data_IF_093203751053
#
_entry.id   IF_093203751053
#
_cell.length_a   1.000
_cell.length_b   1.000
_cell.length_c   1.000
_cell.angle_alpha   90.00
_cell.angle_beta   90.00
_cell.angle_gamma   90.00
#
_symmetry.space_group_name_H-M   'P 1'
#
loop_
_entity.id
_entity.type
_entity.pdbx_description
1 polymer ?
#
# COMPACT_ATOMS: atom_id res chain seq x y z
N UNK A 1 30.41 27.10 7.96
CA UNK A 1 29.23 27.60 6.52
C UNK A 1 28.75 26.19 6.62
N UNK A 2 29.12 25.18 5.77
CA UNK A 2 28.45 24.14 5.62
C UNK A 2 27.78 23.32 6.92
N UNK A 3 28.30 23.15 7.77
CA UNK A 3 27.02 22.39 8.72
C UNK A 3 26.20 23.51 9.07
N UNK A 4 25.88 24.65 8.99
CA UNK A 4 24.73 25.73 9.09
C UNK A 4 23.76 25.74 8.20
N UNK A 5 24.02 25.17 6.55
CA UNK A 5 23.90 25.07 5.39
C UNK A 5 23.04 23.51 5.62
N UNK A 6 23.54 22.41 6.53
CA UNK A 6 22.91 21.56 6.14
C UNK A 6 22.12 21.15 7.76
N UNK A 7 22.33 22.24 8.34
CA UNK A 7 21.52 22.65 9.67
C UNK A 7 19.92 23.30 9.04
N UNK A 8 19.81 24.13 8.47
CA UNK A 8 18.94 24.61 8.18
C UNK A 8 18.05 24.00 6.49
N UNK A 9 18.49 23.42 6.44
CA UNK A 9 18.21 22.72 5.09
C UNK A 9 17.39 20.97 5.92
N UNK A 10 17.93 20.75 6.82
CA UNK A 10 17.15 19.75 7.85
C UNK A 10 16.42 20.56 8.84
N UNK A 11 16.34 21.68 8.88
CA UNK A 11 14.73 22.22 9.49
C UNK A 11 13.94 22.27 8.46
N UNK A 12 14.09 22.50 7.17
CA UNK A 12 13.17 22.98 6.39
C UNK A 12 12.87 21.08 5.56
N UNK A 13 13.15 20.40 5.75
CA UNK A 13 13.35 18.54 4.86
C UNK A 13 12.05 17.86 5.65
N UNK A 14 13.26 17.76 7.35
CA UNK A 14 12.80 16.98 8.35
C UNK A 14 11.14 17.31 8.80
N UNK A 15 10.32 18.19 8.75
CA UNK A 15 8.96 18.20 9.28
C UNK A 15 8.12 18.22 8.06
N UNK A 16 8.64 18.03 6.74
CA UNK A 16 7.81 17.79 5.78
C UNK A 16 7.67 16.31 5.58
N UNK A 17 9.04 15.47 6.05
CA UNK A 17 9.00 13.95 5.61
C UNK A 17 8.48 13.39 6.55
N UNK A 18 7.87 13.90 7.89
CA UNK A 18 7.56 13.55 8.85
C UNK A 18 5.76 13.39 8.83
N UNK A 19 5.16 14.31 7.85
CA UNK A 19 4.01 14.30 7.83
C UNK A 19 3.36 13.14 6.63
N UNK A 20 3.87 12.59 5.96
CA UNK A 20 3.88 11.90 5.06
C UNK A 20 3.43 10.03 5.09
N UNK A 21 2.70 9.74 6.51
CA UNK A 21 2.84 8.44 6.27
C UNK A 21 1.66 8.17 7.95
N UNK A 22 1.44 6.98 7.94
CA UNK A 22 0.75 6.21 8.94
C UNK A 22 2.17 6.55 10.16
N UNK A 23 2.03 7.45 11.46
CA UNK A 23 2.88 7.07 12.48
C UNK A 23 2.68 5.86 13.46
N UNK A 24 4.18 5.71 13.55
CA UNK A 24 4.11 4.20 14.66
C UNK A 24 3.57 4.50 15.72
N UNK A 25 3.06 2.90 15.27
CA UNK A 25 2.22 2.83 16.92
C UNK A 25 0.54 3.26 16.99
N UNK A 26 0.53 4.13 15.65
CA UNK A 26 -1.36 4.68 15.65
C UNK A 26 -1.70 2.96 15.10
N UNK A 27 -3.07 3.03 15.93
CA UNK A 27 -4.00 2.04 15.47
C UNK A 27 -4.69 2.16 13.75
N UNK A 28 -4.22 1.45 12.85
CA UNK A 28 -4.81 1.62 11.39
C UNK A 28 -6.31 0.38 11.36
N UNK A 29 -7.00 1.21 10.81
CA UNK A 29 -7.65 -0.02 10.49
C UNK A 29 -7.70 -0.74 9.12
N UNK A 30 -8.47 -1.83 8.72
CA UNK A 30 -8.47 -2.72 7.91
C UNK A 30 -9.26 -1.86 6.74
N UNK A 31 -9.51 -1.85 5.43
CA UNK A 31 -10.39 -1.71 4.72
C UNK A 31 -10.11 -2.20 2.76
N UNK A 32 -10.90 -2.05 2.16
CA UNK A 32 -10.70 -2.51 0.72
C UNK A 32 -11.24 -1.07 -0.12
N UNK A 33 -10.16 -0.56 -1.23
CA UNK A 33 -10.70 0.57 -1.99
C UNK A 33 -11.00 -0.23 -3.44
N UNK A 34 -12.29 0.15 -3.82
CA UNK A 34 -13.04 -0.43 -4.81
C UNK A 34 -12.49 1.16 -5.81
N UNK A 35 -12.13 0.81 -6.69
CA UNK A 35 -11.12 1.55 -8.17
C UNK A 35 -12.26 1.87 -8.85
N UNK A 36 -12.61 3.41 -9.03
CA UNK A 36 -13.12 3.83 -10.05
C UNK A 36 -13.12 4.92 -11.31
N UNK A 37 -12.06 4.83 -11.01
CA UNK A 37 -11.52 5.65 -12.20
C UNK A 37 -9.82 5.04 -12.03
N UNK A 38 -9.25 4.46 -13.81
CA UNK A 38 -7.50 4.57 -13.75
C UNK A 38 -7.61 4.79 -15.03
N UNK A 39 -6.35 6.26 -15.36
CA UNK A 39 -5.51 6.40 -16.30
C UNK A 39 -5.36 5.33 -16.98
N UNK A 40 -5.40 6.07 -18.38
CA UNK A 40 -5.06 4.47 -19.65
C UNK A 40 -3.10 4.41 -19.28
N UNK A 41 -3.35 3.08 -19.65
CA UNK A 41 -2.33 2.24 -19.79
C UNK A 41 -1.49 2.87 -21.03
N UNK A 42 0.35 3.10 -20.92
CA UNK A 42 0.60 3.57 -22.01
C UNK A 42 0.61 2.49 -22.83
N UNK A 43 1.32 3.02 -24.22
CA UNK A 43 1.22 1.94 -25.28
C UNK A 43 2.87 1.96 -25.58
N UNK A 44 3.65 0.23 -26.32
CA UNK A 44 4.80 0.42 -27.00
C UNK A 44 5.92 0.24 -25.70
N UNK A 45 5.38 0.37 -23.98
CA UNK A 45 6.22 0.73 -23.09
C UNK A 45 6.42 -0.36 -22.32
N UNK A 46 7.25 -1.23 -22.04
CA UNK A 46 7.74 -2.48 -20.65
C UNK A 46 8.04 -1.51 -19.60
N UNK A 47 8.11 -2.38 -18.22
CA UNK A 47 8.07 -2.11 -17.02
C UNK A 47 7.68 -1.43 -16.36
N UNK A 48 8.39 -0.29 -15.06
CA UNK A 48 6.98 0.33 -14.32
C UNK A 48 6.85 2.14 -14.70
N UNK A 49 5.37 1.83 -14.89
CA UNK A 49 4.77 2.69 -15.46
C UNK A 49 4.22 3.49 -14.21
N UNK A 50 3.43 4.97 -14.31
CA UNK A 50 2.65 5.85 -13.22
C UNK A 50 1.48 5.36 -13.72
N UNK A 51 0.51 5.24 -12.65
CA UNK A 51 -0.83 5.05 -12.83
C UNK A 51 -1.23 5.90 -11.95
N UNK A 52 -2.76 6.51 -12.19
CA UNK A 52 -3.44 7.38 -11.51
C UNK A 52 -4.82 6.44 -11.26
N UNK A 53 -4.96 6.13 -10.08
CA UNK A 53 -6.26 6.02 -9.50
C UNK A 53 -7.16 7.08 -8.53
N UNK A 54 -8.32 6.49 -9.29
CA UNK A 54 -9.50 7.03 -8.33
C UNK A 54 -10.91 6.01 -7.38
N UNK A 55 -10.84 6.06 -6.08
CA UNK A 55 -11.64 5.10 -5.93
C UNK A 55 -12.57 5.73 -4.70
N UNK A 56 -13.16 4.37 -3.65
CA UNK A 56 -14.01 4.73 -2.69
C UNK A 56 -12.78 3.59 -1.69
N UNK A 57 -12.76 3.97 -0.49
CA UNK A 57 -12.54 3.27 0.53
C UNK A 57 -13.86 2.77 1.84
N UNK A 58 -13.80 1.31 1.84
CA UNK A 58 -14.67 1.34 2.87
C UNK A 58 -14.05 0.44 4.09
N UNK A 59 -14.76 0.48 5.13
CA UNK A 59 -13.90 -0.01 6.20
C UNK A 59 -14.90 -0.23 7.57
N UNK A 60 -14.71 -0.50 8.69
CA UNK A 60 -14.69 -0.49 9.98
C UNK A 60 -15.30 0.74 10.40
N UNK A 61 -14.79 1.56 9.86
CA UNK A 61 -14.39 3.17 10.77
C UNK A 61 -15.08 4.16 9.52
N UNK A 62 -15.23 3.63 8.72
CA UNK A 62 -14.95 4.80 7.41
C UNK A 62 -16.22 3.86 6.48
N UNK A 63 -17.54 4.69 5.86
CA UNK A 63 -18.81 4.51 5.12
C UNK A 63 -18.10 5.80 3.97
N UNK A 64 -17.73 4.96 2.90
CA UNK A 64 -17.39 5.47 1.33
C UNK A 64 -16.53 6.70 1.73
N UNK A 65 -15.08 6.30 1.47
CA UNK A 65 -14.33 7.90 1.35
C UNK A 65 -13.73 7.82 0.34
N UNK A 66 -14.04 8.92 -0.47
CA UNK A 66 -13.25 8.81 -2.14
C UNK A 66 -12.02 9.37 -1.88
N UNK A 67 -11.11 8.54 -2.79
CA UNK A 67 -9.54 8.63 -2.66
C UNK A 67 -9.21 8.91 -3.57
N UNK A 68 -7.61 9.51 -4.38
CA UNK A 68 -7.11 9.96 -5.83
C UNK A 68 -5.60 9.49 -5.03
N UNK A 69 -4.99 8.70 -6.08
CA UNK A 69 -3.35 7.78 -5.55
C UNK A 69 -3.05 7.68 -7.46
N UNK A 70 -1.47 8.47 -7.20
CA UNK A 70 -0.51 8.28 -8.47
C UNK A 70 0.74 6.92 -7.62
N UNK A 71 0.41 6.17 -8.61
CA UNK A 71 1.56 5.26 -8.24
C UNK A 71 2.91 4.69 -9.38
N UNK A 72 3.56 3.70 -9.11
CA UNK A 72 4.13 3.49 -10.08
C UNK A 72 4.02 1.63 -9.93
N UNK A 73 3.62 1.19 -11.28
CA UNK A 73 3.36 -0.62 -11.12
C UNK A 73 3.82 -0.77 -12.69
N UNK A 74 4.26 -2.51 -12.67
CA UNK A 74 4.20 -2.68 -13.90
C UNK A 74 3.29 -2.36 -15.09
N UNK A 75 3.68 -2.57 -16.32
CA UNK A 75 2.61 -2.33 -17.33
C UNK A 75 1.54 -3.45 -16.87
N UNK A 76 2.23 -4.93 -17.45
CA UNK A 76 1.44 -5.68 -17.20
C UNK A 76 0.62 -6.03 -16.25
N UNK A 77 1.12 -5.91 -14.58
CA UNK A 77 -0.24 -5.58 -13.93
C UNK A 77 -0.76 -4.22 -13.70
N UNK A 78 -1.22 -3.23 -14.61
CA UNK A 78 -2.12 -2.35 -14.71
C UNK A 78 -3.44 -2.74 -13.94
N UNK A 79 -3.84 -1.90 -12.95
CA UNK A 79 -5.11 -1.71 -11.90
C UNK A 79 -6.20 -1.34 -13.10
N UNK A 80 -7.57 -2.43 -13.23
CA UNK A 80 -8.65 -1.87 -13.76
C UNK A 80 -9.93 -1.58 -12.65
N UNK A 81 -10.96 -0.79 -13.58
CA UNK A 81 -12.01 -0.54 -12.98
C UNK A 81 -12.57 -1.62 -12.33
N UNK A 82 -13.42 -0.94 -11.04
CA UNK A 82 -14.05 -2.22 -10.28
C UNK A 82 -13.42 -3.24 -9.29
N UNK A 83 -11.71 -2.71 -9.27
CA UNK A 83 -10.93 -3.98 -8.93
C UNK A 83 -11.39 -3.34 -6.91
N UNK A 84 -11.18 -4.60 -6.92
CA UNK A 84 -10.99 -4.49 -4.97
C UNK A 84 -9.40 -4.69 -4.70
N UNK A 85 -8.73 -3.40 -3.78
CA UNK A 85 -7.63 -3.68 -3.36
C UNK A 85 -7.72 -3.65 -1.89
N UNK A 86 -6.87 -4.31 -1.00
CA UNK A 86 -6.71 -4.12 0.43
C UNK A 86 -6.12 -3.00 1.04
N UNK A 87 -6.50 -2.37 1.78
CA UNK A 87 -5.85 -0.81 2.44
C UNK A 87 -5.98 -0.89 3.69
N UNK A 88 -4.70 -0.31 4.32
CA UNK A 88 -5.08 0.73 5.56
C UNK A 88 -5.12 1.90 5.98
N UNK A 89 -5.94 2.18 6.89
CA UNK A 89 -6.16 3.88 6.78
C UNK A 89 -6.37 4.01 7.97
N UNK A 90 -6.06 5.33 8.87
CA UNK A 90 -5.75 6.02 9.83
C UNK A 90 -7.85 6.00 9.80
N UNK A 91 -8.44 5.53 11.02
CA UNK A 91 -9.33 6.19 11.06
C UNK A 91 -9.89 7.15 12.29
N UNK A 92 -8.89 8.01 12.78
CA UNK A 92 -8.98 9.26 12.86
C UNK A 92 -8.82 10.60 11.05
N UNK A 93 -8.21 9.38 10.32
CA UNK A 93 -7.98 10.84 9.12
C UNK A 93 -7.87 9.95 7.96
N UNK A 94 -8.88 9.06 7.57
CA UNK A 94 -9.17 8.45 6.21
C UNK A 94 -8.11 9.05 5.08
N UNK A 95 -7.86 9.88 4.80
CA UNK A 95 -6.94 10.44 3.67
C UNK A 95 -5.25 9.89 3.59
N UNK A 96 -5.15 9.66 5.01
CA UNK A 96 -3.76 8.73 5.38
C UNK A 96 -3.98 7.36 5.36
N UNK A 97 -4.06 6.91 4.59
CA UNK A 97 -4.19 5.18 3.99
C UNK A 97 -2.68 4.74 3.26
N UNK A 98 -2.60 3.44 2.97
CA UNK A 98 -1.96 3.17 2.30
C UNK A 98 -1.95 1.42 1.53
N UNK A 99 -1.92 1.16 0.86
CA UNK A 99 -2.51 -0.42 0.39
C UNK A 99 -1.46 -1.23 1.59
N UNK A 100 -2.48 -2.32 1.83
CA UNK A 100 -2.42 -3.34 2.75
C UNK A 100 -0.70 -3.54 2.38
N UNK A 101 0.09 -4.75 3.18
CA UNK A 101 1.01 -5.25 3.01
C UNK A 101 0.37 -7.03 2.24
N UNK A 102 1.31 -7.84 1.19
CA UNK A 102 0.95 -8.68 0.84
C UNK A 102 0.68 -9.49 1.83
N UNK A 103 0.16 -10.22 1.74
CA UNK A 103 -1.04 -11.24 3.27
C UNK A 103 0.18 -12.13 2.94
N UNK A 104 0.84 -12.95 3.71
CA UNK A 104 1.55 -13.99 3.74
C UNK A 104 0.87 -15.10 3.11
N UNK A 105 1.46 -15.87 2.97
CA UNK A 105 1.05 -17.40 2.19
C UNK A 105 0.56 -17.90 3.52
N UNK A 106 -0.64 -18.39 3.72
CA UNK A 106 -0.99 -19.22 4.60
C UNK A 106 0.46 -20.58 4.65
N UNK A 107 0.44 -20.71 6.13
CA UNK A 107 1.66 -21.81 6.32
C UNK A 107 0.83 -23.02 5.52
N UNK A 108 2.13 -23.83 5.52
CA UNK A 108 2.13 -25.26 4.21
C UNK A 108 1.41 -26.15 5.10
N UNK A 109 0.68 -27.21 4.54
CA UNK A 109 0.25 -28.73 5.92
C UNK A 109 1.58 -28.92 6.54
N UNK A 110 0.94 -29.51 7.53
CA UNK A 110 1.31 -30.22 7.90
C UNK A 110 2.79 -31.04 7.21
N UNK A 111 3.69 -30.75 7.34
CA UNK A 111 4.72 -31.98 6.59
C UNK A 111 4.90 -33.50 7.59
N UNK A 112 4.22 -34.21 6.58
CA UNK A 112 3.69 -35.97 7.70
C UNK A 112 4.94 -36.30 8.03
N UNK A 113 5.66 -36.98 9.29
CA UNK A 113 6.88 -37.53 9.61
C UNK A 113 6.64 -38.55 8.51
N UNK A 114 8.24 -38.70 8.17
CA UNK A 114 8.80 -39.66 7.61
C UNK A 114 8.13 -41.22 7.51
N UNK A 115 8.36 -41.86 6.84
CA UNK A 115 7.34 -43.22 7.41
C UNK A 115 8.01 -43.81 8.04
N UNK A 116 7.35 -44.35 9.13
CA UNK A 116 8.22 -45.13 10.26
C UNK A 116 8.76 -46.33 9.43
N UNK A 117 10.31 -46.42 9.51
CA UNK A 117 10.83 -47.40 9.27
C UNK A 117 11.44 -48.54 10.44
N UNK A 118 10.84 -49.90 10.47
CA UNK A 118 11.51 -50.48 11.93
C UNK A 118 13.02 -50.75 11.49
N UNK A 119 13.37 -50.98 12.86
CA UNK A 119 14.63 -51.16 12.87
C UNK A 119 14.77 -53.36 12.38
N UNK A 120 16.16 -53.14 11.90
CA UNK A 120 16.30 -54.53 10.92
C UNK A 120 16.36 -55.73 12.19
#
# INVERSE_FOLDING_TARGET
>A
MILLLLGALALLIVPRMRGRGPRPGQPLAEGTLLVTGVSPRPDGVDGEQFVTITGVINGPTVNEHVVYQRMAVDVNRWPTMGQLMPVIYSPKNPDNWNFAPPQAPPPGPPQEPPPYAPPR
#
